data_IF_823235376467
#
_entry.id   IF_823235376467
#
_cell.length_a   1.000
_cell.length_b   1.000
_cell.length_c   1.000
_cell.angle_alpha   90.00
_cell.angle_beta   90.00
_cell.angle_gamma   90.00
#
_symmetry.space_group_name_H-M   'P 1'
#
loop_
_entity.id
_entity.type
_entity.pdbx_description
1 polymer ?
#
# COMPACT_ATOMS: atom_id res chain seq x y z
N UNK A 1 11.43 20.44 -3.05
CA UNK A 1 11.40 19.65 -2.12
C UNK A 1 10.29 20.19 -1.33
N UNK A 2 8.65 19.59 -1.40
CA UNK A 2 7.82 20.06 -0.47
C UNK A 2 8.02 20.39 0.86
N UNK A 3 7.39 20.85 2.22
CA UNK A 3 7.42 21.07 3.38
C UNK A 3 6.99 19.37 3.82
N UNK A 4 5.60 18.84 2.87
CA UNK A 4 4.88 17.14 3.47
C UNK A 4 6.38 16.55 3.13
N UNK A 5 7.18 16.50 2.08
CA UNK A 5 7.95 15.57 1.89
C UNK A 5 9.24 15.62 2.84
N UNK A 6 9.58 16.65 3.40
CA UNK A 6 10.88 16.99 4.48
C UNK A 6 10.40 16.28 5.51
N UNK A 7 9.07 16.83 6.10
CA UNK A 7 8.31 15.98 6.86
C UNK A 7 8.41 14.63 7.09
N UNK A 8 8.15 14.31 5.87
CA UNK A 8 8.73 12.21 5.71
C UNK A 8 9.64 12.11 5.53
N UNK A 9 10.63 12.60 5.16
CA UNK A 9 12.02 12.09 5.26
C UNK A 9 12.46 12.13 6.60
N UNK A 10 12.23 12.67 7.59
CA UNK A 10 12.48 13.28 8.84
C UNK A 10 12.08 12.31 10.00
N UNK A 11 10.50 11.73 9.54
CA UNK A 11 9.64 10.82 10.75
C UNK A 11 8.99 9.76 10.49
N UNK A 12 9.14 9.57 8.80
CA UNK A 12 8.66 8.40 8.47
C UNK A 12 9.47 7.41 8.06
N UNK A 13 9.47 5.97 8.72
CA UNK A 13 10.79 4.69 8.46
C UNK A 13 10.40 4.28 7.01
N UNK A 14 9.71 4.28 6.10
CA UNK A 14 9.36 4.32 4.20
C UNK A 14 10.18 5.51 3.64
N UNK A 15 10.41 6.66 4.06
CA UNK A 15 10.59 7.40 3.86
C UNK A 15 12.23 8.05 4.13
N UNK A 16 12.67 8.27 4.97
CA UNK A 16 13.85 8.28 5.94
C UNK A 16 14.94 7.57 5.17
N UNK A 17 16.19 8.20 5.26
CA UNK A 17 17.45 7.90 5.33
C UNK A 17 17.72 7.27 5.77
N UNK A 18 17.56 7.71 7.40
CA UNK A 18 17.93 7.13 8.70
C UNK A 18 17.43 6.67 9.68
N UNK A 19 16.26 5.01 9.40
CA UNK A 19 15.18 5.04 10.08
C UNK A 19 14.98 4.71 11.46
N UNK A 20 16.17 4.55 11.95
CA UNK A 20 16.99 3.53 12.94
C UNK A 20 16.20 3.57 14.33
N UNK A 21 15.22 4.76 14.51
CA UNK A 21 14.11 5.13 15.93
C UNK A 21 12.82 4.99 15.30
N UNK A 22 12.12 5.08 14.10
CA UNK A 22 11.15 5.82 13.70
C UNK A 22 10.60 4.53 13.50
N UNK A 23 8.86 4.80 14.66
CA UNK A 23 8.39 3.12 14.73
C UNK A 23 6.84 3.39 13.80
N UNK A 24 6.37 2.59 13.49
CA UNK A 24 5.28 2.51 12.84
C UNK A 24 4.31 1.07 13.35
N UNK A 25 2.72 2.14 12.86
CA UNK A 25 1.57 0.82 13.02
C UNK A 25 0.46 1.34 12.08
N UNK A 26 0.37 -0.35 11.39
CA UNK A 26 -0.33 -0.37 10.47
C UNK A 26 -1.74 -1.07 11.47
N UNK A 27 -2.86 -0.45 10.87
CA UNK A 27 -4.33 -0.85 11.42
C UNK A 27 -5.07 -1.51 10.34
N UNK A 28 -5.33 -3.08 10.51
CA UNK A 28 -6.32 -3.77 9.61
C UNK A 28 -7.55 -3.76 9.20
N UNK A 29 -8.02 -2.17 8.88
CA UNK A 29 -9.16 -2.16 9.00
C UNK A 29 -9.82 -2.25 7.37
N UNK A 30 -9.45 -2.58 6.62
CA UNK A 30 -9.80 -2.71 5.21
C UNK A 30 -9.85 -4.00 4.67
N UNK A 31 -11.18 -5.02 4.91
CA UNK A 31 -10.90 -5.88 4.56
C UNK A 31 -10.89 -6.67 3.12
N UNK A 32 -11.83 -5.73 2.12
CA UNK A 32 -12.64 -5.72 1.08
C UNK A 32 -11.57 -5.36 0.04
N UNK A 33 -11.63 -6.28 -1.24
CA UNK A 33 -10.28 -5.76 -2.02
C UNK A 33 -11.22 -5.52 -3.18
N UNK A 34 -11.01 -4.68 -4.51
CA UNK A 34 -11.67 -4.55 -5.56
C UNK A 34 -11.04 -5.31 -6.93
N UNK A 35 -10.28 -5.61 -6.87
CA UNK A 35 -8.98 -6.50 -7.95
C UNK A 35 -8.62 -7.76 -7.71
N UNK A 36 -8.42 -8.68 -8.74
CA UNK A 36 -7.99 -10.00 -8.68
C UNK A 36 -6.27 -10.10 -9.02
N UNK A 37 -5.55 -9.76 -7.94
CA UNK A 37 -3.94 -10.00 -8.92
C UNK A 37 -3.66 -11.49 -8.91
N UNK A 38 -3.50 -11.74 -9.79
CA UNK A 38 -2.72 -12.97 -10.29
C UNK A 38 -1.71 -14.13 -8.92
N UNK A 39 -1.43 -12.69 -8.40
CA UNK A 39 0.13 -13.01 -7.79
C UNK A 39 -0.36 -13.14 -5.88
N UNK A 40 -1.69 -12.88 -5.79
CA UNK A 40 -2.40 -12.73 -4.28
C UNK A 40 -3.23 -13.60 -3.64
N UNK A 41 -2.71 -14.17 -3.33
CA UNK A 41 -3.72 -15.18 -2.49
C UNK A 41 -4.62 -14.39 -0.81
N UNK A 42 -5.36 -13.95 -0.96
CA UNK A 42 -6.55 -13.47 0.06
C UNK A 42 -6.55 -14.49 1.46
N UNK A 43 -5.72 -14.29 2.21
CA UNK A 43 -5.82 -15.31 3.57
C UNK A 43 -5.23 -14.68 4.43
N UNK A 44 -6.49 -14.33 5.63
CA UNK A 44 -6.09 -14.48 6.86
C UNK A 44 -4.72 -15.41 7.50
N UNK A 45 -4.36 -14.82 7.76
CA UNK A 45 -3.06 -15.87 7.97
C UNK A 45 -1.83 -15.03 9.30
N UNK A 46 -1.46 -16.04 10.21
CA UNK A 46 -1.20 -15.67 11.78
C UNK A 46 0.56 -15.98 11.95
N UNK A 47 0.76 -16.94 10.82
CA UNK A 47 2.32 -17.35 10.49
C UNK A 47 3.24 -16.33 9.33
N UNK A 48 2.33 -16.29 8.36
CA UNK A 48 2.95 -15.53 7.20
C UNK A 48 3.55 -14.32 7.13
N UNK A 49 4.60 -13.98 6.72
CA UNK A 49 5.55 -12.24 7.02
C UNK A 49 5.51 -11.64 5.36
N UNK A 50 4.29 -11.06 5.25
CA UNK A 50 4.05 -10.92 3.51
C UNK A 50 3.25 -9.52 3.61
N UNK A 51 3.55 -8.82 2.39
CA UNK A 51 1.97 -7.64 2.82
C UNK A 51 0.83 -8.29 2.36
N UNK A 52 -0.15 -7.38 2.88
CA UNK A 52 -1.67 -8.11 2.86
C UNK A 52 -1.98 -9.19 3.76
N UNK A 53 -1.64 -9.80 4.48
CA UNK A 53 -1.87 -10.54 5.38
C UNK A 53 -2.07 -9.75 7.09
N UNK A 54 -2.89 -10.52 7.68
CA UNK A 54 -3.42 -9.58 9.13
C UNK A 54 -3.97 -11.19 9.83
N UNK A 55 -3.73 -11.21 11.23
CA UNK A 55 -4.50 -11.70 11.95
C UNK A 55 -5.59 -11.62 12.31
N UNK A 56 -5.95 -9.85 12.62
CA UNK A 56 -7.20 -9.55 12.56
C UNK A 56 -7.89 -8.64 11.73
N UNK A 57 -8.81 -8.32 11.95
CA UNK A 57 -9.57 -7.14 11.13
C UNK A 57 -10.49 -6.31 12.25
N UNK A 58 -10.27 -5.17 12.16
CA UNK A 58 -10.89 -3.96 13.70
C UNK A 58 -11.31 -3.00 12.37
N UNK A 59 -12.41 -2.51 13.94
CA UNK A 59 -13.13 -1.53 13.25
C UNK A 59 -12.92 0.18 13.15
N UNK A 60 -13.44 0.87 12.61
CA UNK A 60 -12.54 2.06 13.08
C UNK A 60 -12.82 2.73 14.27
N UNK A 61 -13.46 2.28 15.16
CA UNK A 61 -13.55 2.81 16.40
C UNK A 61 -12.49 2.05 17.46
N UNK A 62 -12.56 0.58 17.16
CA UNK A 62 -11.67 0.19 17.99
C UNK A 62 -9.97 0.43 17.42
N UNK A 63 -9.50 1.33 16.27
CA UNK A 63 -8.25 1.45 16.20
C UNK A 63 -7.77 2.61 17.14
N UNK A 64 -8.62 3.40 17.67
CA UNK A 64 -8.24 3.90 18.34
C UNK A 64 -7.87 3.69 19.72
N UNK A 65 -8.34 2.74 20.67
CA UNK A 65 -7.86 2.08 21.52
C UNK A 65 -6.63 1.48 21.44
N UNK A 66 -6.63 0.54 20.08
CA UNK A 66 -5.80 0.13 19.73
C UNK A 66 -4.20 0.83 19.04
N UNK A 67 -4.41 1.99 19.11
CA UNK A 67 -3.33 2.91 18.94
C UNK A 67 -2.89 3.63 20.31
N UNK A 68 -3.99 3.75 20.97
CA UNK A 68 -3.56 4.23 22.33
C UNK A 68 -2.55 3.21 22.99
N UNK A 69 -2.78 2.39 23.07
CA UNK A 69 -2.01 0.81 23.64
C UNK A 69 -0.86 0.85 22.98
N UNK A 70 -0.50 0.96 21.54
CA UNK A 70 0.59 0.65 21.34
C UNK A 70 1.41 1.70 21.08
N UNK A 71 1.18 3.45 21.50
CA UNK A 71 1.79 4.06 22.11
C UNK A 71 2.27 4.16 23.28
N UNK A 72 1.71 3.62 24.05
CA UNK A 72 2.11 2.87 25.14
C UNK A 72 3.33 2.29 25.57
N UNK A 73 3.47 1.21 24.70
CA UNK A 73 4.61 0.27 24.34
C UNK A 73 5.56 0.41 23.48
N UNK A 74 4.91 1.18 22.68
CA UNK A 74 6.22 2.15 21.38
C UNK A 74 6.33 3.57 21.09
N UNK A 75 6.74 4.35 22.40
CA UNK A 75 6.68 6.04 21.91
C UNK A 75 7.06 6.06 20.51
N UNK A 76 7.94 5.56 20.42
CA UNK A 76 8.54 5.52 18.45
C UNK A 76 8.07 5.28 17.99
N UNK A 77 6.66 5.07 17.64
CA UNK A 77 5.63 5.10 16.56
C UNK A 77 5.10 6.68 16.24
N UNK A 78 6.07 7.22 15.37
CA UNK A 78 5.39 8.20 14.56
C UNK A 78 4.21 8.33 13.17
N UNK A 79 4.00 6.89 12.79
CA UNK A 79 3.31 6.81 12.05
C UNK A 79 2.04 5.60 11.84
N UNK A 80 1.00 6.71 11.34
CA UNK A 80 -0.13 5.33 11.79
C UNK A 80 -0.56 5.41 10.03
N UNK A 81 -0.48 3.49 9.43
CA UNK A 81 -1.14 3.70 8.29
C UNK A 81 -2.04 1.94 8.41
N UNK A 82 -2.74 2.43 7.06
CA UNK A 82 -3.49 1.34 6.67
C UNK A 82 -3.13 0.82 5.24
N UNK A 83 -2.86 -0.60 5.49
CA UNK A 83 -2.10 -1.21 3.98
C UNK A 83 -3.45 -2.56 3.77
N UNK A 84 -4.13 -2.96 4.47
CA UNK A 84 -5.00 -3.74 3.74
C UNK A 84 -5.82 -4.44 5.28
N UNK A 85 -6.12 -5.47 5.15
CA UNK A 85 -5.60 -7.17 4.45
C UNK A 85 -5.93 -6.91 2.64
N UNK A 86 -7.30 -5.70 2.56
CA UNK A 86 -7.76 -5.64 1.41
C UNK A 86 -7.09 -4.26 0.41
N UNK A 87 -7.90 -3.88 0.03
CA UNK A 87 -7.70 -2.68 -0.54
C UNK A 87 -8.14 -1.37 0.54
N UNK A 88 -7.60 -0.25 0.49
CA UNK A 88 -8.13 0.66 1.43
C UNK A 88 -9.22 1.79 0.73
N UNK A 89 -9.54 1.54 -0.28
CA UNK A 89 -10.43 2.42 -1.05
C UNK A 89 -11.30 2.02 -1.37
N UNK A 90 -11.52 0.38 -1.40
CA UNK A 90 -12.62 -0.84 -1.31
C UNK A 90 -13.80 -0.35 -0.80
N UNK A 91 -13.57 0.17 0.24
CA UNK A 91 -15.03 0.58 1.63
C UNK A 91 -14.38 2.20 1.84
N UNK A 92 -14.91 2.33 2.67
CA UNK A 92 -14.82 3.84 3.46
C UNK A 92 -13.67 3.58 4.67
N UNK A 93 -13.84 3.04 5.35
CA UNK A 93 -13.59 2.12 6.89
C UNK A 93 -12.07 3.08 6.75
N UNK A 94 -11.03 3.29 6.15
CA UNK A 94 -10.23 3.51 6.11
C UNK A 94 -10.06 4.95 6.20
N UNK A 95 -10.75 5.73 5.48
CA UNK A 95 -11.08 7.36 5.38
C UNK A 95 -11.63 7.80 7.02
N UNK A 96 -12.54 6.53 7.10
CA UNK A 96 -13.39 6.89 8.49
C UNK A 96 -12.25 6.98 9.56
N UNK A 97 -11.50 5.82 9.73
CA UNK A 97 -10.31 5.99 10.65
C UNK A 97 -9.37 7.26 10.80
N UNK A 98 -9.03 7.35 9.50
CA UNK A 98 -7.75 8.70 9.45
C UNK A 98 -8.83 9.99 10.07
N UNK A 99 -10.12 9.88 9.75
CA UNK A 99 -10.58 10.81 10.43
C UNK A 99 -10.46 10.98 12.39
N UNK A 100 -10.98 9.98 13.05
CA UNK A 100 -10.65 9.64 13.85
C UNK A 100 -9.43 10.10 13.97
N UNK A 101 -7.91 9.39 13.33
CA UNK A 101 -7.08 9.31 14.08
C UNK A 101 -6.59 11.11 14.07
N UNK A 102 -7.18 11.42 13.00
CA UNK A 102 -6.58 13.02 12.66
C UNK A 102 -7.04 13.33 14.35
N UNK A 103 -8.29 13.56 14.30
CA UNK A 103 -8.85 13.83 15.57
C UNK A 103 -8.07 13.40 16.92
N UNK A 104 -7.77 12.33 16.88
CA UNK A 104 -7.25 12.19 18.37
C UNK A 104 -5.91 12.09 19.04
N UNK A 105 -5.01 12.40 17.79
CA UNK A 105 -3.53 12.05 17.41
C UNK A 105 -2.95 12.61 16.27
N UNK A 106 -3.54 14.21 16.17
CA UNK A 106 -3.47 15.01 14.94
C UNK A 106 -1.83 14.94 14.63
N UNK A 107 -0.29 14.60 15.76
CA UNK A 107 0.66 14.66 15.76
C UNK A 107 1.44 13.43 14.64
N UNK A 108 1.00 12.59 14.56
CA UNK A 108 0.74 11.29 14.05
C UNK A 108 0.47 11.48 12.00
N UNK A 109 1.82 11.24 11.95
CA UNK A 109 2.06 10.84 10.17
C UNK A 109 0.62 9.87 9.71
N UNK A 110 -0.05 10.28 9.06
CA UNK A 110 -1.12 9.19 8.40
C UNK A 110 -0.85 8.51 7.00
N UNK A 111 -0.81 7.83 6.81
CA UNK A 111 -0.46 6.51 5.16
C UNK A 111 -1.12 5.59 5.19
N UNK A 112 -0.78 5.36 3.63
CA UNK A 112 -1.95 4.64 3.32
C UNK A 112 -1.51 4.01 2.18
N UNK A 113 -2.04 2.36 1.75
CA UNK A 113 -1.78 2.12 0.35
C UNK A 113 -3.02 1.49 -0.43
N UNK A 114 -2.83 1.79 -1.67
CA UNK A 114 -4.25 1.26 -2.64
C UNK A 114 -3.93 0.60 -3.63
N UNK A 115 -4.40 -0.09 -4.29
CA UNK A 115 -4.28 -0.46 -6.08
C UNK A 115 -4.55 0.56 -6.63
N UNK A 116 -5.71 1.39 -6.30
CA UNK A 116 -5.81 3.05 -7.01
C UNK A 116 -6.84 2.57 -8.15
N UNK A 117 -8.16 1.62 -7.97
CA UNK A 117 -8.78 1.78 -8.68
C UNK A 117 -9.77 2.87 -8.59
N UNK A 118 -10.38 2.90 -6.90
CA UNK A 118 -11.47 3.98 -6.88
C UNK A 118 -10.69 5.20 -6.38
N UNK A 119 -9.52 5.20 -6.44
CA UNK A 119 -8.33 6.62 -6.29
C UNK A 119 -8.81 7.81 -6.97
N UNK A 120 -9.37 7.80 -8.28
CA UNK A 120 -9.82 8.90 -9.09
C UNK A 120 -11.10 9.36 -8.93
N UNK A 121 -12.13 8.69 -8.04
CA UNK A 121 -13.59 8.78 -7.72
C UNK A 121 -13.37 9.72 -6.36
N UNK A 122 -12.56 9.37 -5.50
CA UNK A 122 -12.45 8.84 -4.08
C UNK A 122 -11.39 10.18 -3.36
N UNK A 123 -11.08 10.85 -4.41
CA UNK A 123 -9.37 11.55 -4.33
C UNK A 123 -9.65 12.71 -3.58
N UNK A 124 -10.76 13.56 -3.54
CA UNK A 124 -11.16 14.61 -2.82
C UNK A 124 -11.28 14.03 -1.09
N UNK A 125 -12.08 12.89 -1.17
CA UNK A 125 -12.16 12.27 0.69
C UNK A 125 -10.88 12.21 1.02
N UNK A 126 -9.91 11.37 0.32
CA UNK A 126 -8.41 11.08 0.77
C UNK A 126 -8.03 12.94 1.41
N UNK A 127 -7.78 13.60 0.00
CA UNK A 127 -7.68 14.98 0.56
C UNK A 127 -7.77 15.25 1.56
N UNK A 128 -9.23 15.18 2.25
CA UNK A 128 -9.91 15.29 3.39
C UNK A 128 -9.59 14.90 4.35
N UNK A 129 -9.13 13.30 4.47
CA UNK A 129 -8.63 12.85 5.28
C UNK A 129 -7.22 13.09 5.98
N UNK A 130 -6.54 14.17 4.97
CA UNK A 130 -5.58 14.60 5.44
C UNK A 130 -4.58 13.84 5.84
N UNK A 131 -4.19 12.42 4.81
CA UNK A 131 -3.13 11.93 4.88
C UNK A 131 -1.66 12.46 4.79
N UNK A 132 -0.61 12.08 4.73
CA UNK A 132 0.77 12.55 4.63
C UNK A 132 1.22 12.00 3.61
N UNK A 133 0.74 10.71 3.00
CA UNK A 133 1.52 10.40 2.21
C UNK A 133 0.46 9.18 1.63
N UNK A 134 0.69 8.61 -0.14
CA UNK A 134 -0.56 7.48 -0.46
C UNK A 134 0.76 6.69 -1.50
N UNK A 135 0.26 5.38 -1.08
CA UNK A 135 1.11 4.71 -1.63
C UNK A 135 0.05 3.38 -2.74
N UNK A 136 0.50 3.90 -4.17
CA UNK A 136 -0.28 3.38 -5.52
C UNK A 136 0.21 2.09 -6.20
N UNK A 137 -0.73 1.24 -5.92
CA UNK A 137 0.35 -0.49 -6.86
C UNK A 137 -0.29 -0.12 -7.97
N UNK A 138 1.06 0.32 -8.99
CA UNK A 138 0.45 0.13 -10.45
C UNK A 138 1.84 -0.71 -11.16
N UNK A 139 1.49 -1.73 -11.48
CA UNK A 139 2.11 -3.15 -11.94
C UNK A 139 2.45 -2.96 -13.74
N UNK A 140 1.39 -2.45 -14.36
CA UNK A 140 1.75 -2.01 -15.81
C UNK A 140 0.85 -0.87 -16.13
N UNK A 141 1.56 0.29 -17.29
CA UNK A 141 0.63 1.39 -18.15
C UNK A 141 0.20 0.31 -19.38
N UNK A 142 0.70 -0.83 -19.75
CA UNK A 142 -0.17 -1.22 -21.12
C UNK A 142 -1.25 -2.30 -20.43
N UNK A 143 -2.52 -2.46 -21.10
CA UNK A 143 -3.02 -2.98 -20.89
C UNK A 143 -3.36 -4.62 -21.14
N UNK A 144 -2.54 -4.91 -21.91
CA UNK A 144 -2.00 -6.24 -22.46
C UNK A 144 -0.96 -7.04 -21.46
N UNK A 145 -0.52 -6.24 -20.53
CA UNK A 145 0.45 -6.58 -19.97
C UNK A 145 -0.29 -6.30 -18.14
N UNK A 146 -1.07 -6.05 -17.73
CA UNK A 146 -1.60 -5.24 -16.70
C UNK A 146 -2.71 -6.32 -16.74
N UNK A 147 -3.42 -6.91 -17.85
CA UNK A 147 -3.83 -8.23 -17.96
C UNK A 147 -3.59 -9.74 -17.61
N UNK A 148 -2.34 -9.34 -17.52
CA UNK A 148 -1.28 -10.59 -17.04
C UNK A 148 -1.07 -10.40 -15.49
N UNK A 149 -1.45 -9.58 -15.02
CA UNK A 149 -1.17 -9.51 -13.78
C UNK A 149 -1.99 -9.36 -12.85
N UNK A 150 -3.19 -8.44 -13.28
CA UNK A 150 -4.56 -8.38 -13.07
C UNK A 150 -5.89 -9.61 -13.48
N UNK A 151 -6.40 -10.07 -12.57
CA UNK A 151 -7.33 -11.17 -13.39
C UNK A 151 -8.59 -10.52 -13.32
N UNK A 152 -8.91 -9.39 -12.62
CA UNK A 152 -10.49 -8.98 -13.03
C UNK A 152 -10.41 -7.53 -12.29
N UNK A 153 -11.13 -6.65 -12.48
CA UNK A 153 -11.93 -5.70 -11.01
C UNK A 153 -13.24 -5.86 -10.82
N UNK A 154 -13.50 -5.09 -9.83
CA UNK A 154 -15.34 -4.96 -9.74
C UNK A 154 -15.13 -3.70 -9.29
N UNK A 155 -16.19 -3.18 -11.08
CA UNK A 155 -16.09 -1.64 -10.70
C UNK A 155 -17.42 -1.31 -11.06
N UNK A 156 -18.15 -0.73 -10.14
CA UNK A 156 -19.52 -0.17 -10.05
C UNK A 156 -20.45 -1.42 -10.31
N UNK A 157 -20.08 -2.09 -9.38
CA UNK A 157 -20.98 -3.37 -9.27
C UNK A 157 -21.12 -4.17 -10.19
N UNK A 158 -20.23 -4.06 -11.12
CA UNK A 158 -19.53 -5.11 -12.36
C UNK A 158 -18.52 -5.56 -12.25
N UNK A 159 -18.23 -6.95 -12.68
CA UNK A 159 -16.73 -7.62 -13.10
C UNK A 159 -16.43 -7.10 -14.32
N UNK A 160 -15.21 -6.92 -14.47
CA UNK A 160 -14.86 -6.50 -15.68
C UNK A 160 -13.34 -7.31 -15.57
N UNK A 161 -13.27 -8.36 -16.50
CA UNK A 161 -12.06 -9.48 -16.94
C UNK A 161 -10.85 -9.00 -17.72
N UNK A 162 -9.85 -9.80 -17.83
CA UNK A 162 -8.71 -9.51 -18.68
C UNK A 162 -8.58 -7.78 -19.45
N UNK A 163 -8.52 -7.71 -20.47
CA UNK A 163 -7.67 -6.58 -21.06
C UNK A 163 -9.25 -5.98 -21.25
N UNK A 164 -10.32 -5.89 -20.36
CA UNK A 164 -11.51 -4.47 -20.12
C UNK A 164 -11.00 -4.17 -18.86
N UNK A 165 -10.93 -4.99 -17.51
CA UNK A 165 -10.57 -4.58 -16.19
C UNK A 165 -9.62 -3.86 -16.36
N UNK A 166 -8.13 -4.46 -17.24
CA UNK A 166 -7.27 -3.72 -17.33
C UNK A 166 -6.50 -2.37 -17.39
N UNK A 167 -7.89 -1.82 -18.50
CA UNK A 167 -8.29 -0.37 -18.98
C UNK A 167 -8.44 0.41 -18.25
N UNK A 168 -9.75 0.07 -17.20
CA UNK A 168 -10.10 0.41 -16.52
C UNK A 168 -9.47 0.88 -15.26
N UNK A 169 -8.74 0.11 -15.04
CA UNK A 169 -7.40 0.20 -13.62
C UNK A 169 -6.45 0.91 -13.75
N UNK A 170 -5.81 1.22 -15.31
CA UNK A 170 -4.90 1.68 -15.63
C UNK A 170 -5.09 3.14 -15.43
N UNK A 171 -6.76 3.33 -15.82
CA UNK A 171 -7.06 4.87 -15.90
C UNK A 171 -7.34 5.43 -14.67
N UNK A 172 -8.09 4.84 -13.80
CA UNK A 172 -8.22 5.03 -12.40
C UNK A 172 -6.47 5.54 -12.01
N UNK A 173 -6.06 4.51 -11.49
CA UNK A 173 -4.57 4.70 -11.30
C UNK A 173 -4.27 5.91 -11.64
N UNK A 174 -4.23 6.66 -12.90
CA UNK A 174 -3.39 7.13 -13.55
C UNK A 174 -3.64 8.96 -13.08
N UNK A 175 -5.13 8.75 -13.61
CA UNK A 175 -6.29 9.94 -12.57
C UNK A 175 -6.14 9.97 -11.31
N UNK A 176 -6.17 9.26 -10.67
CA UNK A 176 -6.23 9.00 -9.47
C UNK A 176 -4.58 9.54 -8.83
N UNK A 177 -3.55 9.24 -9.31
CA UNK A 177 -2.58 9.69 -9.16
C UNK A 177 -1.62 11.52 -9.01
N UNK A 178 -2.35 11.91 -10.70
CA UNK A 178 -2.36 13.30 -10.69
C UNK A 178 -3.34 13.80 -9.68
N UNK A 179 -4.73 13.62 -9.35
CA UNK A 179 -5.47 14.75 -8.62
C UNK A 179 -4.94 14.35 -7.22
N UNK A 180 -4.20 13.45 -6.54
CA UNK A 180 -3.66 13.39 -5.55
C UNK A 180 -2.29 14.08 -5.37
N UNK A 181 -1.42 14.23 -6.26
CA UNK A 181 -0.29 14.63 -6.25
C UNK A 181 -0.24 16.19 -6.30
N UNK A 182 -1.50 16.70 -7.02
CA UNK A 182 -1.67 17.78 -7.12
C UNK A 182 -2.37 18.64 -5.92
N UNK A 183 -2.75 17.83 -5.02
CA UNK A 183 -3.03 18.34 -3.51
C UNK A 183 -2.39 18.51 -2.87
N UNK A 184 -0.63 18.30 -2.72
CA UNK A 184 0.04 18.34 -2.17
C UNK A 184 0.80 16.94 -1.19
N UNK A 185 -0.28 16.09 -1.34
CA UNK A 185 0.15 14.63 -0.75
C UNK A 185 1.56 13.98 -1.74
N UNK A 186 2.16 13.51 -1.15
CA UNK A 186 3.14 12.79 -1.20
C UNK A 186 3.09 11.14 -1.77
N UNK A 187 3.30 11.31 -3.13
CA UNK A 187 2.64 9.85 -3.78
C UNK A 187 4.09 8.92 -4.19
N UNK A 188 3.91 7.70 -3.48
CA UNK A 188 4.59 6.49 -3.74
C UNK A 188 3.89 5.91 -4.63
N UNK A 189 4.88 5.41 -5.66
CA UNK A 189 4.24 3.91 -6.33
C UNK A 189 5.12 2.33 -6.30
N UNK A 190 4.17 1.94 -5.68
CA UNK A 190 4.97 0.11 -5.68
C UNK A 190 4.36 -0.23 -7.14
N UNK A 191 5.57 -1.37 -7.46
CA UNK A 191 5.50 -1.77 -8.63
C UNK A 191 5.63 -3.58 -8.44
N UNK A 192 5.16 -4.64 -8.54
CA UNK A 192 5.66 -6.11 -8.53
C UNK A 192 6.52 -6.47 -9.90
N UNK A 193 7.32 -6.75 -9.77
CA UNK A 193 8.41 -7.19 -10.74
C UNK A 193 8.44 -8.73 -11.00
N UNK A 194 7.52 -8.88 -12.01
CA UNK A 194 7.61 -10.04 -12.81
C UNK A 194 8.33 -9.97 -13.83
N UNK A 195 9.53 -10.97 -14.24
CA UNK A 195 10.65 -10.52 -15.23
C UNK A 195 10.17 -10.18 -16.15
N UNK A 196 9.65 -11.49 -16.44
CA UNK A 196 8.60 -12.17 -17.64
C UNK A 196 8.02 -11.52 -18.27
N UNK A 197 7.18 -10.68 -17.42
CA UNK A 197 5.89 -9.80 -17.70
C UNK A 197 6.18 -7.96 -17.91
N UNK A 198 6.80 -7.70 -16.68
CA UNK A 198 6.44 -6.34 -16.82
C UNK A 198 8.09 -5.89 -16.66
N UNK A 199 9.16 -6.73 -16.99
CA UNK A 199 10.44 -6.63 -16.60
C UNK A 199 11.23 -5.38 -17.58
N UNK A 200 10.84 -5.54 -18.70
CA UNK A 200 10.96 -4.46 -19.77
C UNK A 200 10.25 -2.65 -19.61
N UNK A 201 9.11 -3.34 -19.45
CA UNK A 201 8.16 -2.08 -18.88
C UNK A 201 8.26 -0.95 -17.79
N UNK A 202 8.87 -1.40 -16.76
CA UNK A 202 9.95 -0.85 -15.30
C UNK A 202 9.88 0.47 -15.61
N UNK A 203 10.82 1.11 -17.03
CA UNK A 203 11.29 2.66 -17.27
C UNK A 203 10.07 2.79 -17.80
N UNK A 204 8.87 2.31 -18.83
CA UNK A 204 8.08 3.25 -19.07
C UNK A 204 6.94 3.65 -17.80
N UNK A 205 6.63 2.39 -16.80
CA UNK A 205 5.82 2.89 -15.99
C UNK A 205 6.24 4.02 -14.77
N UNK A 206 7.72 3.61 -14.43
CA UNK A 206 8.44 5.44 -13.79
C UNK A 206 9.06 6.40 -14.37
N UNK A 207 8.66 6.39 -15.87
CA UNK A 207 8.30 7.81 -16.46
C UNK A 207 7.10 8.70 -16.49
N UNK A 208 6.69 7.16 -16.56
CA UNK A 208 4.62 8.11 -16.65
C UNK A 208 4.28 8.58 -15.25
N UNK A 209 4.38 7.19 -14.15
CA UNK A 209 3.95 7.95 -12.73
C UNK A 209 4.78 9.10 -12.31
N UNK A 210 5.96 9.43 -12.62
CA UNK A 210 6.91 10.44 -12.05
C UNK A 210 6.32 11.67 -13.04
N UNK A 211 5.26 11.90 -14.20
CA UNK A 211 5.30 12.95 -15.09
C UNK A 211 3.94 13.24 -14.38
N UNK A 212 3.06 12.40 -13.44
CA UNK A 212 1.96 12.16 -12.70
C UNK A 212 1.85 13.14 -11.74
N UNK A 213 3.35 12.87 -11.14
CA UNK A 213 3.37 13.68 -9.32
C UNK A 213 4.34 12.87 -8.22
N UNK A 214 3.74 11.55 -8.96
CA UNK A 214 4.48 10.60 -8.15
C UNK A 214 6.16 10.24 -7.65
N UNK A 215 6.38 10.56 -6.46
CA UNK A 215 7.92 10.99 -6.38
C UNK A 215 8.47 10.12 -5.73
N UNK A 216 8.57 8.77 -5.22
CA UNK A 216 9.13 7.64 -4.81
C UNK A 216 8.73 6.39 -5.48
N UNK A 217 9.36 5.50 -5.91
CA UNK A 217 9.01 4.63 -7.00
C UNK A 217 9.82 3.11 -5.95
N UNK A 218 9.30 1.92 -5.73
CA UNK A 218 9.56 1.03 -4.82
C UNK A 218 9.03 -0.20 -6.00
N UNK A 219 10.55 -0.70 -6.18
CA UNK A 219 9.79 -2.10 -7.49
C UNK A 219 9.82 -3.54 -6.20
N UNK A 220 9.13 -3.85 -6.10
CA UNK A 220 8.89 -5.35 -5.02
C UNK A 220 8.95 -6.39 -5.87
N UNK A 221 10.38 -7.40 -5.66
CA UNK A 221 10.20 -8.61 -6.44
C UNK A 221 8.80 -9.47 -5.99
N UNK A 222 8.61 -10.14 -7.04
CA UNK A 222 7.40 -11.11 -6.75
C UNK A 222 8.12 -11.95 -6.04
N UNK A 223 7.06 -12.48 -5.38
CA UNK A 223 6.51 -13.99 -4.48
C UNK A 223 5.84 -15.03 -5.03
N UNK A 224 6.47 -15.70 -5.68
CA UNK A 224 5.88 -17.03 -6.80
C UNK A 224 4.84 -17.50 -5.54
N UNK A 225 3.43 -17.00 -6.15
CA UNK A 225 2.51 -17.32 -5.26
C UNK A 225 1.01 -17.80 -6.28
N UNK A 226 0.35 -18.51 -5.97
CA UNK A 226 -1.52 -18.01 -6.06
C UNK A 226 -1.25 -18.78 -7.97
N UNK A 227 -1.57 -17.94 -8.92
CA UNK A 227 -1.94 -18.31 -10.02
C UNK A 227 -0.43 -17.95 -10.69
N UNK A 228 0.54 -16.91 -10.08
CA UNK A 228 2.29 -16.76 -10.30
C UNK A 228 2.96 -17.90 -10.51
N UNK A 229 2.35 -19.06 -9.17
CA UNK A 229 3.34 -19.67 -8.54
C UNK A 229 4.48 -20.22 -9.42
N UNK A 230 4.52 -20.48 -10.76
CA UNK A 230 5.62 -21.15 -11.24
C UNK A 230 6.42 -20.06 -12.13
N UNK A 231 5.94 -18.58 -12.04
CA UNK A 231 6.87 -17.48 -12.28
C UNK A 231 8.14 -17.66 -11.17
N UNK A 232 9.35 -17.38 -11.60
CA UNK A 232 10.00 -16.97 -10.89
C UNK A 232 10.60 -15.78 -10.50
N UNK A 233 11.26 -16.19 -9.11
CA UNK A 233 11.28 -14.97 -8.34
C UNK A 233 12.60 -13.85 -8.69
N UNK A 234 12.64 -12.68 -8.97
CA UNK A 234 13.47 -11.57 -9.61
C UNK A 234 14.90 -12.30 -9.00
N UNK A 235 16.08 -12.30 -9.79
CA UNK A 235 17.57 -12.02 -9.64
C UNK A 235 17.80 -10.96 -8.89
N UNK A 236 18.77 -10.82 -8.04
CA UNK A 236 19.55 -9.96 -7.82
C UNK A 236 19.84 -8.73 -8.84
N UNK A 237 20.26 -9.12 -9.52
CA UNK A 237 20.77 -8.48 -11.15
C UNK A 237 19.72 -7.65 -11.92
N UNK A 238 18.43 -8.46 -12.37
CA UNK A 238 17.14 -8.13 -12.73
C UNK A 238 16.06 -6.97 -11.93
N UNK A 239 16.44 -6.88 -10.46
CA UNK A 239 15.99 -6.22 -9.65
C UNK A 239 17.24 -4.45 -9.42
N UNK A 240 18.61 -4.83 -10.10
CA UNK A 240 19.18 -3.55 -10.10
C UNK A 240 19.37 -2.75 -11.02
N UNK A 241 18.53 -3.93 -12.07
CA UNK A 241 18.64 -3.28 -13.40
C UNK A 241 17.00 -2.33 -13.77
N UNK A 242 16.31 -3.21 -13.11
CA UNK A 242 14.66 -2.36 -13.50
C UNK A 242 14.95 -1.31 -12.49
N UNK A 243 15.79 -0.96 -11.32
CA UNK A 243 15.94 0.12 -10.60
C UNK A 243 16.89 1.12 -11.40
N UNK A 244 18.44 0.81 -11.64
CA UNK A 244 18.28 1.98 -12.79
C UNK A 244 17.79 2.22 -13.77
N UNK A 245 16.77 1.60 -14.12
CA UNK A 245 15.60 1.99 -15.43
C UNK A 245 15.00 2.93 -14.80
N UNK A 246 14.28 2.78 -13.67
CA UNK A 246 13.39 3.61 -13.12
C UNK A 246 14.23 5.11 -12.50
N UNK A 247 15.34 5.08 -12.03
CA UNK A 247 16.35 5.83 -11.55
C UNK A 247 16.08 6.76 -11.98
N UNK A 248 16.37 6.99 -13.79
CA UNK A 248 16.07 7.73 -14.74
C UNK A 248 15.01 8.76 -14.72
N UNK A 249 14.21 8.33 -13.71
CA UNK A 249 12.96 9.41 -13.94
C UNK A 249 12.17 9.68 -12.43
N UNK A 250 12.79 8.49 -11.48
CA UNK A 250 11.85 9.01 -10.32
C UNK A 250 12.91 8.23 -9.00
N UNK A 251 12.64 8.89 -7.85
CA UNK A 251 13.57 8.64 -7.15
C UNK A 251 13.23 7.12 -6.36
N UNK A 252 14.23 6.01 -6.29
CA UNK A 252 13.85 4.58 -5.93
C UNK A 252 14.49 4.02 -4.78
N UNK A 253 13.50 4.10 -4.19
CA UNK A 253 12.93 3.31 -2.71
C UNK A 253 13.90 1.79 -2.58
N UNK A 254 14.73 1.52 -1.68
CA UNK A 254 15.81 0.44 -1.56
C UNK A 254 15.51 -0.03 -0.24
N UNK A 255 14.66 0.04 0.64
CA UNK A 255 14.66 -0.18 2.55
C UNK A 255 13.29 -0.88 2.41
N UNK A 256 12.79 -1.46 1.46
CA UNK A 256 11.57 -2.03 1.98
C UNK A 256 11.34 -3.58 2.73
N UNK A 257 10.86 -3.60 4.03
CA UNK A 257 10.67 -4.62 4.86
C UNK A 257 9.74 -5.53 4.56
N UNK A 258 9.12 -4.96 3.45
CA UNK A 258 7.70 -6.04 3.34
C UNK A 258 6.74 -6.28 4.62
N UNK A 259 6.33 -4.69 5.25
CA UNK A 259 5.87 -5.11 6.64
C UNK A 259 4.14 -5.75 6.05
N UNK A 260 3.77 -6.57 7.25
CA UNK A 260 2.59 -7.12 7.70
C UNK A 260 1.57 -5.92 7.47
N UNK A 261 -0.05 -6.28 7.31
CA UNK A 261 -1.09 -5.30 7.32
C UNK A 261 -1.32 -4.91 8.61
N UNK A 262 -0.69 -5.37 9.74
CA UNK A 262 -0.61 -5.35 11.43
C UNK A 262 0.51 -5.01 12.11
N UNK A 263 1.41 -4.64 11.64
CA UNK A 263 2.95 -4.89 11.81
C UNK A 263 3.30 -3.38 12.90
N UNK A 264 3.78 -3.31 14.10
CA UNK A 264 3.82 -2.60 14.75
C UNK A 264 4.94 -2.37 15.72
N UNK A 265 5.42 -0.95 15.67
CA UNK A 265 6.90 -1.05 16.37
C UNK A 265 8.34 -0.70 15.42
N UNK A 266 9.39 -0.67 15.55
CA UNK A 266 10.63 -0.17 14.64
C UNK A 266 10.88 -0.99 13.95
N UNK A 267 10.64 -0.54 11.84
CA UNK A 267 11.02 -1.72 11.60
C UNK A 267 12.32 -2.29 11.44
N UNK A 268 12.42 -3.59 11.45
CA UNK A 268 14.47 -4.12 11.47
C UNK A 268 14.39 -4.07 13.67
N UNK A 269 13.92 -3.67 14.22
CA UNK A 269 14.24 -3.26 15.50
C UNK A 269 13.30 -4.39 15.91
N UNK A 270 12.11 -3.72 16.64
CA UNK A 270 10.85 -4.58 16.92
C UNK A 270 10.09 -4.13 16.58
N UNK A 271 9.15 -5.80 17.36
CA UNK A 271 8.11 -5.75 16.59
C UNK A 271 6.73 -6.44 17.86
N UNK A 272 5.68 -5.46 17.83
CA UNK A 272 4.54 -5.59 19.08
C UNK A 272 3.34 -6.21 18.65
N UNK A 273 3.03 -6.65 17.39
CA UNK A 273 2.17 -6.67 16.79
C UNK A 273 1.10 -7.61 18.00
N UNK A 274 1.56 -8.87 18.22
CA UNK A 274 1.26 -9.89 19.28
C UNK A 274 0.46 -9.00 20.48
N UNK A 275 1.39 -8.08 21.23
CA UNK A 275 1.10 -8.11 22.35
C UNK A 275 -0.10 -6.68 22.47
N UNK A 276 -0.30 -5.91 20.95
CA UNK A 276 -0.87 -5.00 20.40
C UNK A 276 -2.37 -5.57 20.37
N UNK A 277 -2.68 -6.52 19.53
CA UNK A 277 -3.36 -7.05 18.88
C UNK A 277 -4.22 -8.50 19.58
N UNK A 278 -3.71 -9.03 20.85
CA UNK A 278 -4.12 -9.78 21.84
C UNK A 278 -5.36 -9.63 21.98
N UNK A 279 -5.80 -8.72 22.46
CA UNK A 279 -6.63 -8.14 23.44
C UNK A 279 -8.79 -8.57 22.49
N UNK A 280 -9.14 -8.96 23.07
CA UNK A 280 -10.64 -9.20 22.43
C UNK A 280 -11.39 -7.92 21.95
N UNK A 281 -11.24 -7.39 21.36
CA UNK A 281 -11.33 -6.10 20.41
C UNK A 281 -12.84 -7.39 19.04
N UNK A 282 -13.86 -6.34 18.91
CA UNK A 282 -15.34 -7.34 17.81
C UNK A 282 -14.49 -7.47 16.76
N UNK A 283 -14.45 -9.26 16.79
CA UNK A 283 -14.06 -9.91 15.71
C UNK A 283 -15.58 -9.52 14.59
N UNK A 284 -15.28 -8.38 13.40
CA UNK A 284 -16.00 -8.93 12.30
C UNK A 284 -15.69 -10.23 11.33
N UNK A 285 -16.09 -11.53 11.62
CA UNK A 285 -16.20 -12.78 11.12
C UNK A 285 -16.43 -11.75 9.45
N UNK A 286 -14.81 -11.99 8.41
CA UNK A 286 -15.82 -11.72 6.93
C UNK A 286 -15.46 -13.02 6.37
N UNK A 287 -16.85 -12.95 6.29
CA UNK A 287 -17.48 -14.10 5.39
C UNK A 287 -16.36 -14.38 4.15
N UNK A 288 -15.67 -15.66 4.79
CA UNK A 288 -15.54 -16.87 3.45
C UNK A 288 -16.37 -17.41 2.78
N UNK A 289 -16.81 -17.11 1.46
CA UNK A 289 -17.23 -17.98 0.50
C UNK A 289 -15.98 -18.28 -0.56
N UNK A 290 -15.84 -19.74 -0.16
CA UNK A 290 -14.92 -20.16 -1.51
C UNK A 290 -14.10 -21.13 -0.79
#
# INVERSE_FOLDING_TARGET
>A
MTENQEKLRNNHPCFSTKPGNLGRIHLPVSPACNIGCRFCSRVLNDTENRPGVTSKVITPADSIAILRKALKICPEIKVAGIAGPGDTLATDTALETFRLVDKEFPQLLKCMSTNGLLLDEKADKVIEAKIDSLTVTVNAIDPEIEAKLNKFVYYHGKKYDALEGAKILIENQLNGIRKVAESGITVKVNTVLVPRINGSHIEKIAKTVSSLGATIYNIIPLIPTYELKEEKAPFCFQIEEARKSAEKYIDVFRHCNRCRADAVGVPGVSEFSKEVYSDNFATTETFSHG
#
